data_IF_169003724324
#
_entry.id   IF_169003724324
#
_cell.length_a   1.000
_cell.length_b   1.000
_cell.length_c   1.000
_cell.angle_alpha   90.00
_cell.angle_beta   90.00
_cell.angle_gamma   90.00
#
_symmetry.space_group_name_H-M   'P 1'
#
loop_
_entity.id
_entity.type
_entity.pdbx_description
1 polymer ?
#
# COMPACT_ATOMS: atom_id res chain seq x y z
N UNK A 1 199.88 36.02 -186.82
CA UNK A 1 198.11 35.52 -187.06
C UNK A 1 197.09 34.33 -186.27
N UNK A 2 197.46 34.70 -184.93
CA UNK A 2 196.98 33.66 -183.91
C UNK A 2 196.22 34.12 -182.70
N UNK A 3 196.45 35.98 -182.33
CA UNK A 3 195.36 35.93 -181.10
C UNK A 3 193.88 36.05 -181.26
N UNK A 4 193.51 36.03 -182.37
CA UNK A 4 191.87 36.11 -182.82
C UNK A 4 191.02 35.04 -182.41
N UNK A 5 191.69 33.51 -182.53
CA UNK A 5 190.99 32.52 -182.43
C UNK A 5 190.95 32.01 -181.27
N UNK A 6 191.56 32.70 -180.21
CA UNK A 6 191.13 32.15 -178.78
C UNK A 6 190.28 33.36 -177.96
N UNK A 7 189.57 34.45 -178.16
CA UNK A 7 189.13 35.21 -177.70
C UNK A 7 187.44 34.72 -178.39
N UNK A 8 187.65 34.10 -179.47
CA UNK A 8 186.61 34.31 -179.86
C UNK A 8 185.53 32.29 -179.24
N UNK A 9 186.40 31.89 -178.61
CA UNK A 9 186.49 30.32 -178.23
C UNK A 9 185.59 30.77 -176.43
N UNK A 10 186.51 31.58 -176.28
CA UNK A 10 186.52 32.38 -174.69
C UNK A 10 185.13 33.15 -174.65
N UNK A 11 184.80 33.75 -175.46
CA UNK A 11 183.43 34.08 -175.54
C UNK A 11 182.28 33.81 -175.93
N UNK A 12 182.46 32.66 -177.13
CA UNK A 12 181.25 31.65 -176.97
C UNK A 12 181.11 31.03 -176.21
N UNK A 13 181.83 30.48 -175.07
CA UNK A 13 181.94 28.98 -174.12
C UNK A 13 181.70 30.63 -172.79
N UNK A 14 181.73 31.54 -172.85
CA UNK A 14 181.47 32.50 -171.69
C UNK A 14 179.55 32.88 -171.97
N UNK A 15 179.52 33.27 -173.18
CA UNK A 15 177.81 33.23 -173.38
C UNK A 15 176.61 32.37 -173.14
N UNK A 16 177.40 30.85 -173.19
CA UNK A 16 177.32 29.69 -173.14
C UNK A 16 176.80 29.26 -171.90
N UNK A 17 178.05 29.52 -170.55
CA UNK A 17 177.95 29.49 -169.20
C UNK A 17 176.55 30.16 -169.00
N UNK A 18 176.59 31.91 -169.35
CA UNK A 18 175.80 32.85 -169.20
C UNK A 18 174.39 32.62 -169.38
N UNK A 19 174.07 31.70 -170.63
CA UNK A 19 172.95 31.52 -170.88
C UNK A 19 172.20 30.41 -169.96
N UNK A 20 173.26 28.95 -169.99
CA UNK A 20 172.83 28.06 -168.47
C UNK A 20 172.62 28.13 -167.57
N UNK A 21 173.21 29.53 -166.68
CA UNK A 21 173.20 30.03 -165.74
C UNK A 21 171.93 30.94 -165.25
N UNK A 22 170.87 31.85 -166.62
CA UNK A 22 170.19 32.56 -166.94
C UNK A 22 168.92 31.47 -166.92
N UNK A 23 168.93 30.31 -167.73
CA UNK A 23 167.75 29.59 -167.88
C UNK A 23 168.01 28.91 -166.27
N UNK A 24 168.49 28.75 -165.50
CA UNK A 24 168.73 28.35 -164.40
C UNK A 24 167.79 29.18 -163.29
N UNK A 25 168.34 30.06 -163.41
CA UNK A 25 167.98 31.49 -162.69
C UNK A 25 166.00 31.72 -163.17
N UNK A 26 165.77 31.42 -164.29
CA UNK A 26 164.19 31.23 -164.20
C UNK A 26 163.77 30.05 -164.02
N UNK A 27 164.05 29.36 -164.31
CA UNK A 27 163.55 27.83 -163.56
C UNK A 27 163.39 28.10 -162.28
N UNK A 28 164.57 28.89 -161.95
CA UNK A 28 164.53 28.80 -160.43
C UNK A 28 163.25 29.76 -159.96
N UNK A 29 163.49 30.97 -160.57
CA UNK A 29 162.37 32.34 -160.09
C UNK A 29 160.64 31.44 -160.51
N UNK A 30 160.64 30.81 -161.26
CA UNK A 30 159.54 30.23 -161.44
C UNK A 30 159.18 29.43 -160.51
N UNK A 31 159.54 28.54 -160.16
CA UNK A 31 159.88 27.66 -158.65
C UNK A 31 159.34 27.99 -157.11
N UNK A 32 160.41 29.30 -157.51
CA UNK A 32 159.97 30.64 -156.50
C UNK A 32 158.22 31.04 -156.35
N UNK A 33 157.88 31.25 -157.53
CA UNK A 33 156.73 32.01 -158.35
C UNK A 33 155.38 30.94 -157.70
N UNK A 34 155.66 29.99 -158.23
CA UNK A 34 154.63 28.79 -157.61
C UNK A 34 154.79 28.47 -155.48
N UNK A 35 155.42 28.67 -155.55
CA UNK A 35 155.67 28.30 -153.89
C UNK A 35 155.25 30.13 -153.26
N UNK A 36 155.78 30.83 -153.24
CA UNK A 36 154.71 32.13 -153.51
C UNK A 36 153.24 32.62 -153.36
N UNK A 37 152.93 31.56 -154.76
CA UNK A 37 151.33 31.89 -154.66
C UNK A 37 150.66 30.59 -153.94
N UNK A 38 151.49 29.17 -153.33
CA UNK A 38 150.91 28.59 -153.05
C UNK A 38 150.83 29.35 -151.28
N UNK A 39 151.89 30.13 -151.13
CA UNK A 39 152.47 29.86 -149.65
C UNK A 39 151.15 31.37 -149.71
N UNK A 40 151.12 31.80 -150.59
CA UNK A 40 149.97 33.13 -150.30
C UNK A 40 148.24 32.67 -149.80
N UNK A 41 148.04 31.78 -150.83
CA UNK A 41 147.12 30.49 -150.89
C UNK A 41 146.92 30.35 -149.75
N UNK A 42 147.60 29.57 -148.88
CA UNK A 42 148.20 29.26 -147.87
C UNK A 42 147.84 30.55 -146.31
N UNK A 43 148.27 31.34 -146.66
CA UNK A 43 147.88 32.29 -145.85
C UNK A 43 146.46 33.18 -146.04
N UNK A 44 145.99 33.02 -147.12
CA UNK A 44 144.45 33.25 -146.95
C UNK A 44 144.00 31.76 -146.13
N UNK A 45 143.72 30.90 -146.36
CA UNK A 45 143.52 29.89 -145.73
C UNK A 45 143.19 29.64 -144.37
N UNK A 46 144.79 30.12 -143.49
CA UNK A 46 145.02 30.67 -142.33
C UNK A 46 144.36 31.89 -141.66
N UNK A 47 144.39 32.86 -142.66
CA UNK A 47 143.11 33.65 -141.86
C UNK A 47 141.41 33.50 -142.26
N UNK A 48 141.18 33.09 -142.95
CA UNK A 48 139.97 32.75 -142.93
C UNK A 48 139.75 31.42 -141.91
N UNK A 49 140.68 30.87 -141.53
CA UNK A 49 140.63 30.28 -140.13
C UNK A 49 140.49 30.75 -139.36
N UNK A 50 141.67 31.94 -138.99
CA UNK A 50 142.05 32.77 -137.70
C UNK A 50 140.26 33.16 -137.38
N UNK A 51 139.94 33.93 -138.64
CA UNK A 51 138.62 34.61 -138.59
C UNK A 51 137.39 34.03 -138.10
N UNK A 52 137.35 32.26 -138.37
CA UNK A 52 136.43 31.52 -138.41
C UNK A 52 136.62 30.78 -136.38
N UNK A 53 137.94 31.10 -136.35
CA UNK A 53 138.42 30.33 -134.82
C UNK A 53 137.72 31.60 -133.92
N UNK A 54 137.79 32.95 -134.37
CA UNK A 54 137.67 34.39 -133.05
C UNK A 54 136.11 34.36 -133.23
N UNK A 55 135.59 34.03 -134.53
CA UNK A 55 133.84 34.15 -134.21
C UNK A 55 133.17 32.82 -133.19
N UNK A 56 133.73 31.53 -133.54
CA UNK A 56 133.72 29.63 -132.41
C UNK A 56 134.30 30.98 -130.82
N UNK A 57 135.23 31.49 -131.08
CA UNK A 57 135.99 31.65 -129.20
C UNK A 57 134.68 32.64 -129.40
N UNK A 58 134.46 33.84 -129.60
CA UNK A 58 133.08 34.59 -129.17
C UNK A 58 132.15 33.97 -129.11
N UNK A 59 131.21 33.29 -129.76
CA UNK A 59 130.00 32.45 -129.28
C UNK A 59 130.41 31.45 -128.04
N UNK A 60 131.19 30.40 -128.05
CA UNK A 60 131.81 30.04 -126.39
C UNK A 60 131.91 30.52 -125.31
N UNK A 61 132.34 32.28 -125.58
CA UNK A 61 132.21 33.22 -124.45
C UNK A 61 131.18 33.76 -124.28
N UNK A 62 130.21 34.11 -125.17
CA UNK A 62 128.91 34.59 -125.00
C UNK A 62 128.23 32.75 -124.34
N UNK A 63 128.14 32.23 -124.85
CA UNK A 63 127.17 30.35 -124.30
C UNK A 63 128.00 30.12 -122.62
N UNK A 64 129.34 30.63 -122.56
CA UNK A 64 129.74 30.06 -121.41
C UNK A 64 128.96 31.18 -120.29
N UNK A 65 129.08 32.54 -120.70
CA UNK A 65 128.24 34.02 -119.70
C UNK A 65 127.01 33.30 -119.82
N UNK A 66 126.17 32.77 -120.39
CA UNK A 66 124.64 32.12 -120.50
C UNK A 66 124.71 30.99 -119.45
N UNK A 67 125.17 30.32 -119.45
CA UNK A 67 125.81 29.11 -118.43
C UNK A 67 125.60 29.91 -116.96
N UNK A 68 126.59 30.83 -116.79
CA UNK A 68 127.41 31.54 -115.83
C UNK A 68 125.71 32.07 -115.16
N UNK A 69 124.99 32.88 -116.20
CA UNK A 69 123.75 33.36 -115.45
C UNK A 69 122.88 32.50 -114.97
N UNK A 70 123.06 31.61 -115.93
CA UNK A 70 121.63 30.10 -115.42
C UNK A 70 122.21 29.38 -113.90
N UNK A 71 123.64 29.28 -113.67
CA UNK A 71 123.86 28.98 -112.39
C UNK A 71 123.66 29.26 -111.41
N UNK A 72 123.95 30.86 -111.39
CA UNK A 72 123.66 31.77 -110.55
C UNK A 72 122.06 31.68 -110.10
N UNK A 73 120.99 31.49 -111.14
CA UNK A 73 119.63 31.25 -111.06
C UNK A 73 119.63 30.18 -110.62
N UNK A 74 120.19 29.27 -110.48
CA UNK A 74 120.44 27.89 -109.78
C UNK A 74 120.40 27.78 -108.78
N UNK A 75 121.66 28.38 -108.26
CA UNK A 75 121.87 28.30 -107.07
C UNK A 75 120.90 28.61 -106.11
N UNK A 76 120.49 30.13 -105.97
CA UNK A 76 119.91 31.00 -105.64
C UNK A 76 118.18 30.27 -105.59
N UNK A 77 117.66 29.25 -106.69
CA UNK A 77 117.28 28.10 -106.65
C UNK A 77 117.61 27.44 -105.41
N UNK A 78 118.16 26.51 -105.41
CA UNK A 78 118.96 25.54 -104.29
C UNK A 78 118.69 26.09 -103.26
N UNK A 79 119.12 27.16 -102.67
CA UNK A 79 119.02 27.85 -101.29
C UNK A 79 117.66 28.09 -101.37
N UNK A 80 116.49 28.73 -101.76
CA UNK A 80 115.64 29.14 -101.22
C UNK A 80 114.28 27.55 -101.04
N UNK A 81 115.15 26.29 -101.96
CA UNK A 81 114.72 25.10 -101.92
C UNK A 81 114.75 24.68 -100.48
N UNK A 82 116.28 24.69 -100.30
CA UNK A 82 117.13 24.36 -98.46
C UNK A 82 115.93 24.81 -97.83
N UNK A 83 115.94 26.45 -97.30
CA UNK A 83 115.01 26.90 -96.89
C UNK A 83 113.66 26.87 -96.23
N UNK A 84 113.06 26.35 -97.73
CA UNK A 84 111.32 25.67 -97.92
C UNK A 84 111.69 24.49 -97.09
N UNK A 85 112.56 22.94 -97.82
CA UNK A 85 112.26 22.07 -96.78
C UNK A 85 112.13 21.85 -95.61
N UNK A 86 113.66 22.74 -94.99
CA UNK A 86 113.72 23.58 -93.70
C UNK A 86 112.21 23.70 -93.05
N UNK A 87 111.69 24.65 -93.27
CA UNK A 87 110.40 25.33 -93.03
C UNK A 87 109.10 23.90 -92.85
N UNK A 88 109.13 23.19 -94.19
CA UNK A 88 108.40 21.92 -94.21
C UNK A 88 109.27 20.87 -93.19
N UNK A 89 110.17 20.59 -92.60
CA UNK A 89 110.40 19.81 -91.47
C UNK A 89 109.75 20.38 -90.33
N UNK A 90 110.08 21.82 -89.82
CA UNK A 90 109.80 22.38 -88.19
C UNK A 90 107.94 21.79 -88.62
N UNK A 91 107.25 22.44 -89.50
CA UNK A 91 105.78 22.08 -89.18
C UNK A 91 105.78 20.70 -89.50
N UNK A 92 106.64 20.00 -89.97
CA UNK A 92 105.74 18.42 -89.59
C UNK A 92 105.90 17.81 -88.15
N UNK A 93 107.04 18.41 -87.74
CA UNK A 93 107.18 18.20 -86.11
C UNK A 93 105.92 19.23 -85.31
N UNK A 94 106.00 20.27 -85.38
CA UNK A 94 104.98 21.16 -84.89
C UNK A 94 103.59 20.05 -85.24
N UNK A 95 103.36 19.83 -85.96
CA UNK A 95 101.94 19.10 -85.99
C UNK A 95 102.22 17.71 -85.74
N UNK A 96 103.46 17.02 -85.53
CA UNK A 96 103.55 15.68 -84.95
C UNK A 96 103.17 15.80 -83.29
N UNK A 97 103.95 17.20 -83.37
CA UNK A 97 103.51 17.22 -81.55
C UNK A 97 102.05 17.81 -81.22
N UNK A 98 100.94 18.51 -81.82
CA UNK A 98 99.91 18.57 -81.81
C UNK A 98 99.22 18.16 -81.54
N UNK A 99 99.32 16.79 -82.63
CA UNK A 99 98.96 15.43 -82.78
C UNK A 99 99.13 14.39 -81.47
N UNK A 100 100.13 14.27 -80.98
CA UNK A 100 100.88 13.78 -79.50
C UNK A 100 99.81 14.60 -78.51
N UNK A 101 99.40 15.99 -78.15
CA UNK A 101 99.00 16.36 -77.26
C UNK A 101 97.18 16.49 -77.97
N UNK A 102 96.94 16.11 -78.67
CA UNK A 102 95.29 16.19 -79.19
C UNK A 102 95.00 14.94 -79.11
N UNK A 103 95.81 13.81 -79.35
CA UNK A 103 95.78 12.41 -78.64
C UNK A 103 95.60 12.19 -76.69
N UNK A 104 96.56 12.99 -76.17
CA UNK A 104 96.52 13.27 -74.61
C UNK A 104 94.89 13.55 -74.38
N UNK A 105 94.91 14.72 -74.91
CA UNK A 105 93.52 15.97 -74.36
C UNK A 105 92.10 15.12 -74.77
N UNK A 106 92.11 14.33 -76.04
CA UNK A 106 91.25 13.48 -76.20
C UNK A 106 90.80 12.22 -75.21
N UNK A 107 92.13 11.57 -74.69
CA UNK A 107 92.10 10.67 -73.29
C UNK A 107 91.71 11.01 -72.35
N UNK A 108 92.24 12.15 -71.94
CA UNK A 108 91.64 12.76 -70.37
C UNK A 108 90.24 13.39 -70.77
N UNK A 109 89.47 13.85 -71.62
CA UNK A 109 88.17 14.13 -71.76
C UNK A 109 87.31 12.93 -71.73
N UNK A 110 87.64 11.46 -72.30
CA UNK A 110 86.90 10.61 -72.34
C UNK A 110 87.03 9.97 -71.29
N UNK A 111 88.18 9.75 -70.46
CA UNK A 111 88.42 9.62 -68.61
C UNK A 111 87.36 10.25 -68.20
N UNK A 112 87.38 11.38 -67.98
CA UNK A 112 86.43 12.28 -67.47
C UNK A 112 84.88 11.99 -67.66
N UNK A 113 84.35 11.95 -69.58
CA UNK A 113 83.38 11.35 -69.46
C UNK A 113 83.14 10.34 -68.98
N UNK A 114 84.00 9.16 -68.99
CA UNK A 114 83.85 8.08 -67.98
C UNK A 114 83.49 8.00 -67.01
N UNK A 115 84.11 8.88 -66.15
CA UNK A 115 83.64 8.79 -65.01
C UNK A 115 82.60 9.54 -64.77
N UNK A 116 82.47 10.96 -65.34
CA UNK A 116 80.89 11.60 -65.18
C UNK A 116 79.74 10.57 -65.52
N UNK A 117 79.94 9.65 -66.27
CA UNK A 117 78.84 8.24 -66.38
C UNK A 117 78.82 7.51 -65.50
N UNK A 118 79.31 7.27 -64.93
CA UNK A 118 79.79 6.32 -63.73
C UNK A 118 79.25 7.04 -62.28
N UNK A 119 79.71 8.29 -62.22
CA UNK A 119 78.99 9.08 -60.98
C UNK A 119 77.52 9.23 -61.26
N UNK A 120 77.07 9.97 -62.49
CA UNK A 120 75.68 9.72 -62.73
C UNK A 120 74.77 8.67 -62.76
N UNK A 121 75.16 7.54 -63.22
CA UNK A 121 74.94 6.38 -62.95
C UNK A 121 74.53 5.78 -61.28
N UNK A 122 75.53 6.01 -60.39
CA UNK A 122 74.94 6.02 -59.21
C UNK A 122 74.50 6.99 -58.47
N UNK A 123 74.03 8.50 -59.32
CA UNK A 123 73.04 9.01 -58.65
C UNK A 123 71.63 8.63 -59.01
N UNK A 124 71.61 8.20 -59.99
CA UNK A 124 70.27 7.80 -61.17
C UNK A 124 70.13 6.69 -60.07
N UNK A 125 70.83 5.32 -59.63
CA UNK A 125 70.77 4.23 -58.56
C UNK A 125 70.21 5.07 -57.35
N UNK A 126 70.42 5.67 -56.38
CA UNK A 126 70.15 6.83 -55.48
C UNK A 126 68.86 7.11 -55.56
N UNK A 127 68.60 8.43 -56.73
CA UNK A 127 67.14 8.63 -57.01
C UNK A 127 65.99 7.55 -57.22
N UNK A 128 66.38 6.24 -57.82
CA UNK A 128 66.04 4.68 -57.69
C UNK A 128 65.09 4.48 -56.60
N UNK A 129 66.13 4.49 -55.49
CA UNK A 129 66.19 4.35 -54.16
C UNK A 129 65.31 5.26 -52.90
N UNK A 130 65.26 6.51 -53.19
CA UNK A 130 64.81 7.50 -52.95
C UNK A 130 63.42 7.12 -53.40
N UNK A 131 62.93 7.15 -54.62
CA UNK A 131 61.48 6.75 -55.16
C UNK A 131 60.80 5.38 -54.54
N UNK A 132 61.80 4.28 -54.50
CA UNK A 132 61.02 3.82 -53.81
C UNK A 132 60.80 3.65 -52.09
N UNK A 133 61.53 4.68 -51.47
CA UNK A 133 61.38 4.95 -50.18
C UNK A 133 60.21 5.97 -50.10
N UNK A 134 59.64 7.06 -50.93
CA UNK A 134 58.51 7.71 -51.51
C UNK A 134 57.51 6.75 -51.33
N UNK A 135 57.44 5.64 -52.38
CA UNK A 135 56.59 4.58 -53.03
C UNK A 135 55.88 3.93 -50.74
N UNK A 136 56.96 3.72 -50.54
CA UNK A 136 56.62 3.01 -49.18
C UNK A 136 55.94 3.91 -48.43
N UNK A 137 56.71 5.37 -48.07
CA UNK A 137 55.63 6.23 -47.13
C UNK A 137 54.38 6.39 -47.62
N UNK A 138 54.14 6.70 -49.21
CA UNK A 138 52.69 7.08 -49.78
C UNK A 138 52.05 5.60 -49.62
N UNK A 139 52.23 4.61 -49.48
CA UNK A 139 51.53 3.44 -49.32
C UNK A 139 50.88 3.30 -47.82
N UNK A 140 52.25 3.69 -46.50
CA UNK A 140 51.58 3.58 -45.52
C UNK A 140 51.01 4.57 -45.06
N UNK A 141 50.94 5.56 -45.71
CA UNK A 141 50.33 7.14 -45.26
C UNK A 141 48.55 7.08 -45.65
N UNK A 142 48.85 5.95 -47.03
CA UNK A 142 47.52 5.22 -47.55
C UNK A 142 46.54 4.37 -46.81
N UNK A 143 46.88 3.24 -45.87
CA UNK A 143 46.95 2.53 -45.13
C UNK A 143 46.36 3.30 -44.02
N UNK A 144 47.01 4.34 -43.38
CA UNK A 144 46.88 5.00 -42.16
C UNK A 144 45.39 5.50 -42.54
N UNK A 145 45.42 6.33 -43.31
CA UNK A 145 44.09 7.20 -44.18
C UNK A 145 43.05 6.21 -44.10
N UNK A 146 43.06 5.27 -44.94
CA UNK A 146 41.83 4.04 -44.87
C UNK A 146 41.48 3.69 -43.32
N UNK A 147 42.41 3.12 -43.16
CA UNK A 147 42.20 2.79 -40.94
C UNK A 147 41.52 3.96 -40.60
N UNK A 148 41.99 4.94 -40.36
CA UNK A 148 40.68 6.14 -40.14
C UNK A 148 39.55 6.58 -40.93
N UNK A 149 39.63 6.33 -41.73
CA UNK A 149 38.13 6.72 -42.81
C UNK A 149 37.05 5.41 -41.85
N UNK A 150 37.63 4.52 -42.26
CA UNK A 150 37.19 3.17 -41.82
C UNK A 150 36.25 3.58 -40.20
N UNK A 151 37.24 3.72 -39.57
CA UNK A 151 37.07 4.41 -38.07
C UNK A 151 36.42 5.69 -37.95
N UNK A 152 35.82 6.38 -39.12
CA UNK A 152 35.44 8.04 -39.08
C UNK A 152 34.06 7.33 -39.14
N UNK A 153 33.58 6.44 -40.18
CA UNK A 153 32.80 5.99 -41.08
C UNK A 153 31.73 4.80 -39.83
N UNK A 154 32.71 4.33 -39.26
CA UNK A 154 32.49 3.56 -38.68
C UNK A 154 31.30 4.37 -37.15
N UNK A 155 32.15 5.23 -37.04
CA UNK A 155 31.71 6.60 -35.53
C UNK A 155 30.25 6.95 -36.42
N UNK A 156 30.39 7.22 -37.78
CA UNK A 156 28.98 7.90 -38.23
C UNK A 156 27.56 7.08 -38.48
N UNK A 157 28.11 5.54 -38.93
CA UNK A 157 26.81 4.57 -38.23
C UNK A 157 26.50 4.27 -37.46
N UNK A 158 27.64 4.24 -36.25
CA UNK A 158 27.23 3.97 -34.42
C UNK A 158 26.27 5.52 -34.15
N UNK A 159 26.56 6.61 -35.06
CA UNK A 159 25.73 8.12 -34.57
C UNK A 159 24.55 7.94 -35.17
N UNK A 160 24.59 7.79 -36.85
CA UNK A 160 22.95 7.43 -37.40
C UNK A 160 22.27 6.54 -37.18
N UNK A 161 22.55 5.38 -36.30
CA UNK A 161 21.90 4.46 -35.45
C UNK A 161 21.01 4.63 -34.36
N UNK A 162 22.30 5.32 -33.46
CA UNK A 162 21.59 5.81 -32.34
C UNK A 162 20.41 6.96 -32.29
N UNK A 163 21.11 7.94 -33.45
CA UNK A 163 20.32 9.27 -33.47
C UNK A 163 18.87 8.65 -34.27
N UNK A 164 18.88 7.37 -35.21
CA UNK A 164 17.30 7.17 -35.69
C UNK A 164 16.56 6.33 -34.40
N UNK A 165 16.85 5.61 -33.77
CA UNK A 165 16.82 4.46 -32.12
C UNK A 165 16.33 5.63 -31.21
N UNK A 166 16.54 7.39 -31.45
CA UNK A 166 16.47 8.61 -30.66
C UNK A 166 15.30 9.01 -31.13
N UNK A 167 15.19 9.08 -32.37
CA UNK A 167 13.82 9.62 -33.15
C UNK A 167 12.91 8.84 -33.13
N UNK A 168 12.70 7.51 -33.53
CA UNK A 168 11.42 7.11 -33.48
C UNK A 168 11.15 6.58 -32.04
N UNK A 169 11.72 6.83 -30.71
CA UNK A 169 11.43 6.82 -29.53
C UNK A 169 10.60 7.97 -29.37
N UNK A 170 11.25 9.71 -29.86
CA UNK A 170 10.77 10.80 -29.73
C UNK A 170 9.31 10.10 -30.62
N UNK A 171 9.24 9.71 -31.67
CA UNK A 171 7.75 9.60 -32.36
C UNK A 171 6.68 8.38 -31.50
N UNK A 172 7.03 7.34 -30.94
CA UNK A 172 6.31 6.78 -30.04
C UNK A 172 6.09 7.83 -28.68
N UNK A 173 6.88 8.97 -28.14
CA UNK A 173 6.59 9.34 -27.28
C UNK A 173 5.45 10.31 -27.37
N UNK A 174 5.33 11.21 -28.83
CA UNK A 174 4.30 11.74 -29.53
C UNK A 174 3.46 11.04 -29.60
N UNK A 175 2.78 9.74 -30.09
CA UNK A 175 2.08 8.95 -30.70
C UNK A 175 1.61 8.46 -28.97
N UNK A 176 2.14 8.56 -28.20
CA UNK A 176 2.05 8.04 -26.74
C UNK A 176 0.91 9.29 -26.03
N UNK A 177 1.63 10.46 -26.15
CA UNK A 177 0.76 11.73 -25.63
C UNK A 177 -0.11 12.08 -26.35
N UNK A 178 -0.08 11.71 -27.64
CA UNK A 178 -1.52 12.18 -28.62
C UNK A 178 -2.73 11.22 -27.90
N UNK A 179 -2.33 10.09 -27.61
CA UNK A 179 -3.42 8.92 -27.27
C UNK A 179 -3.73 9.27 -26.08
N UNK A 180 -2.91 10.06 -24.75
CA UNK A 180 -3.33 10.20 -23.93
C UNK A 180 -4.10 11.20 -23.37
N UNK A 181 -3.67 12.52 -24.35
CA UNK A 181 -4.69 13.87 -24.74
C UNK A 181 -5.99 13.20 -25.27
N UNK A 182 -6.08 12.73 -25.94
CA UNK A 182 -7.28 11.92 -26.43
C UNK A 182 -8.17 11.62 -25.61
N UNK A 183 -7.48 10.53 -24.63
CA UNK A 183 -8.07 9.85 -23.71
C UNK A 183 -8.32 10.73 -21.92
N UNK A 184 -7.71 11.96 -22.14
CA UNK A 184 -7.85 12.71 -21.37
C UNK A 184 -9.28 13.83 -22.16
N UNK A 185 -9.17 14.05 -23.13
CA UNK A 185 -10.80 14.78 -23.53
C UNK A 185 -11.92 13.86 -23.40
N UNK A 186 -11.74 12.17 -23.46
CA UNK A 186 -12.98 11.55 -23.65
C UNK A 186 -13.38 11.70 -21.88
N UNK A 187 -11.96 11.80 -20.83
CA UNK A 187 -12.36 11.85 -19.31
C UNK A 187 -13.23 12.99 -18.94
N UNK A 188 -12.76 13.94 -19.92
CA UNK A 188 -13.18 15.56 -19.41
C UNK A 188 -14.71 15.50 -19.81
N UNK A 189 -15.09 15.14 -21.08
CA UNK A 189 -16.47 14.98 -21.60
C UNK A 189 -17.43 13.93 -20.44
N UNK A 190 -16.89 12.68 -20.01
CA UNK A 190 -17.39 11.79 -19.08
C UNK A 190 -17.95 12.53 -17.70
N UNK A 191 -16.96 13.19 -17.61
CA UNK A 191 -17.15 13.85 -16.05
C UNK A 191 -18.12 15.11 -16.42
N UNK A 192 -18.44 15.74 -17.58
CA UNK A 192 -19.40 17.04 -17.80
C UNK A 192 -20.84 16.04 -18.09
N UNK A 193 -20.70 15.17 -18.66
CA UNK A 193 -22.32 14.17 -19.03
C UNK A 193 -22.43 13.70 -17.24
N UNK A 194 -21.51 12.84 -16.82
CA UNK A 194 -21.23 12.35 -15.25
C UNK A 194 -22.22 13.66 -14.10
N UNK A 195 -21.29 14.74 -14.12
CA UNK A 195 -22.37 16.26 -13.44
C UNK A 195 -23.01 16.83 -13.64
N UNK A 196 -23.91 16.11 -15.28
CA UNK A 196 -25.16 16.72 -15.79
C UNK A 196 -25.78 15.88 -15.48
N UNK A 197 -25.85 14.81 -14.93
CA UNK A 197 -26.59 13.25 -14.93
C UNK A 197 -27.14 13.53 -13.28
N UNK A 198 -26.17 14.00 -12.48
CA UNK A 198 -25.43 14.24 -11.21
C UNK A 198 -26.44 15.27 -10.75
N UNK A 199 -26.48 16.74 -11.46
CA UNK A 199 -27.37 17.56 -11.53
C UNK A 199 -29.00 17.44 -11.66
N UNK A 200 -29.39 16.40 -12.75
CA UNK A 200 -30.33 15.73 -13.09
C UNK A 200 -31.03 15.07 -12.03
N UNK A 201 -30.60 14.33 -11.45
CA UNK A 201 -30.70 13.24 -10.01
C UNK A 201 -31.26 14.47 -8.53
N UNK A 202 -30.08 15.02 -8.86
CA UNK A 202 -30.05 15.94 -7.09
C UNK A 202 -31.67 16.99 -7.31
N UNK A 203 -32.00 16.97 -9.05
CA UNK A 203 -33.08 18.00 -9.14
C UNK A 203 -34.49 17.12 -8.82
N UNK A 204 -34.09 15.74 -9.55
CA UNK A 204 -35.50 15.13 -9.22
C UNK A 204 -35.50 14.73 -7.97
N UNK A 205 -34.16 14.66 -6.64
CA UNK A 205 -34.22 14.44 -5.30
C UNK A 205 -35.17 15.53 -4.83
N UNK A 206 -34.81 17.03 -5.26
CA UNK A 206 -35.53 18.00 -4.69
C UNK A 206 -37.05 18.41 -4.74
N UNK A 207 -37.05 18.01 -5.87
CA UNK A 207 -38.98 17.62 -6.35
C UNK A 207 -39.71 16.38 -5.50
N UNK A 208 -38.90 15.27 -5.41
CA UNK A 208 -39.56 14.22 -4.74
C UNK A 208 -39.74 14.93 -3.15
N UNK A 209 -38.48 15.54 -2.67
CA UNK A 209 -38.25 15.78 -1.03
C UNK A 209 -39.74 17.15 -0.79
N UNK A 210 -39.68 17.81 -1.63
CA UNK A 210 -40.71 18.41 -1.76
C UNK A 210 -42.36 18.14 -1.56
N UNK A 211 -42.17 17.33 -2.15
CA UNK A 211 -43.77 16.06 -2.66
C UNK A 211 -44.05 15.88 -0.97
N UNK A 212 -42.69 14.73 -0.79
CA UNK A 212 -42.65 14.15 0.65
C UNK A 212 -43.24 15.37 1.92
N UNK A 213 -43.03 16.32 1.38
CA UNK A 213 -43.31 17.65 2.65
C UNK A 213 -44.65 17.97 2.98
N UNK A 214 -44.55 18.38 0.99
CA UNK A 214 -46.32 18.18 0.85
C UNK A 214 -47.36 16.99 1.99
N UNK A 215 -46.80 16.07 1.23
CA UNK A 215 -47.86 15.12 1.71
C UNK A 215 -48.12 15.22 3.09
N UNK A 216 -46.87 14.94 3.72
CA UNK A 216 -46.32 15.09 5.33
C UNK A 216 -47.30 16.59 5.85
N UNK A 217 -47.41 17.27 5.12
CA UNK A 217 -48.66 18.72 5.86
C UNK A 217 -49.47 17.88 5.80
N UNK A 218 -50.72 17.09 4.83
CA UNK A 218 -51.11 17.03 4.45
C UNK A 218 -51.86 15.75 5.57
N UNK A 219 -50.97 14.77 5.64
CA UNK A 219 -51.17 14.19 7.18
C UNK A 219 -51.40 14.44 7.99
N UNK A 220 -50.16 15.62 8.76
CA UNK A 220 -50.38 16.16 9.85
C UNK A 220 -52.03 17.04 9.67
N UNK A 221 -52.67 17.81 8.85
CA UNK A 221 -53.14 18.14 9.33
C UNK A 221 -54.87 17.37 9.26
N UNK A 222 -54.59 15.77 8.68
CA UNK A 222 -55.74 15.02 8.85
C UNK A 222 -55.17 14.33 10.53
N UNK A 223 -53.80 14.34 11.31
CA UNK A 223 -53.88 13.95 12.65
C UNK A 223 -54.25 14.99 13.58
N UNK A 224 -54.16 16.64 13.09
CA UNK A 224 -54.76 17.30 13.88
C UNK A 224 -56.26 17.40 13.89
N UNK A 225 -57.09 16.83 13.08
CA UNK A 225 -58.19 16.95 13.07
C UNK A 225 -59.04 15.50 13.84
N UNK A 226 -58.19 14.46 13.34
CA UNK A 226 -58.62 13.48 14.58
C UNK A 226 -58.11 13.70 15.97
N UNK A 227 -57.27 14.28 16.13
CA UNK A 227 -56.86 14.56 17.80
C UNK A 227 -57.87 15.56 18.12
N UNK A 228 -58.26 16.48 17.48
CA UNK A 228 -59.57 17.17 17.92
C UNK A 228 -61.04 16.15 18.18
N UNK A 229 -60.92 15.60 17.72
CA UNK A 229 -62.36 14.58 17.60
C UNK A 229 -61.91 13.63 19.07
N UNK A 230 -60.70 12.96 19.13
CA UNK A 230 -60.34 12.40 20.29
C UNK A 230 -60.47 12.89 21.50
N UNK A 231 -60.25 14.57 21.61
CA UNK A 231 -60.21 15.33 22.45
C UNK A 231 -61.62 15.45 23.17
N UNK A 232 -62.67 15.85 22.36
CA UNK A 232 -64.10 15.85 22.14
C UNK A 232 -64.55 14.25 23.05
N UNK A 233 -64.36 13.34 22.34
CA UNK A 233 -64.55 12.32 22.83
C UNK A 233 -64.06 12.13 24.19
N UNK A 234 -62.68 12.15 24.65
CA UNK A 234 -62.37 11.82 25.87
C UNK A 234 -63.22 12.99 26.92
N UNK A 235 -63.31 14.13 26.25
CA UNK A 235 -64.00 15.19 27.62
C UNK A 235 -65.95 14.69 27.70
N UNK A 236 -66.13 13.77 27.06
CA UNK A 236 -67.38 12.87 26.44
C UNK A 236 -67.36 11.85 27.76
N UNK A 237 -66.41 10.86 27.76
CA UNK A 237 -65.90 9.51 28.18
C UNK A 237 -65.61 10.31 29.86
N UNK A 238 -64.69 11.35 30.21
CA UNK A 238 -64.62 12.13 31.57
C UNK A 238 -66.28 12.36 31.86
N UNK A 239 -66.97 12.79 31.04
CA UNK A 239 -68.32 13.19 32.20
C UNK A 239 -69.40 11.96 32.56
N UNK A 240 -68.77 10.78 31.98
CA UNK A 240 -69.65 9.80 31.70
C UNK A 240 -68.61 9.01 33.09
N UNK A 241 -67.63 8.94 33.16
CA UNK A 241 -66.75 8.04 34.34
C UNK A 241 -67.20 9.46 35.40
N UNK A 242 -66.75 10.74 36.07
CA UNK A 242 -67.25 11.30 36.83
C UNK A 242 -69.43 10.41 37.25
N UNK A 243 -69.81 10.60 36.47
CA UNK A 243 -71.56 9.93 36.38
C UNK A 243 -71.26 8.64 37.55
N UNK A 244 -70.37 7.46 36.97
CA UNK A 244 -70.29 6.41 37.42
C UNK A 244 -69.24 6.48 39.13
N UNK A 245 -68.25 7.11 39.25
CA UNK A 245 -67.77 7.36 40.77
C UNK A 245 -68.59 7.54 41.63
N UNK A 246 -69.56 8.60 41.49
CA UNK A 246 -70.85 8.84 42.46
C UNK A 246 -71.62 7.59 42.60
N UNK A 247 -72.08 7.16 41.22
CA UNK A 247 -73.27 5.69 41.74
C UNK A 247 -72.03 4.59 42.15
N UNK A 248 -70.89 4.43 42.04
CA UNK A 248 -70.07 3.18 43.01
C UNK A 248 -69.71 3.11 44.16
N UNK A 249 -69.28 4.86 45.01
CA UNK A 249 -69.25 4.48 46.44
C UNK A 249 -70.39 4.65 46.97
N UNK A 250 -71.91 5.06 46.42
CA UNK A 250 -73.15 4.93 46.83
C UNK A 250 -73.35 3.66 46.79
N UNK A 251 -72.93 2.47 46.21
CA UNK A 251 -72.89 0.89 46.06
C UNK A 251 -72.42 0.25 47.40
N UNK A 252 -71.33 0.42 47.27
CA UNK A 252 -70.30 0.29 48.30
C UNK A 252 -70.92 0.81 49.62
N UNK A 253 -71.21 2.37 50.23
CA UNK A 253 -71.85 2.36 51.10
C UNK A 253 -72.87 0.90 51.55
N UNK A 254 -73.66 0.58 50.84
CA UNK A 254 -74.88 -0.07 51.04
C UNK A 254 -74.88 -1.64 50.63
N UNK A 255 -73.53 -1.81 50.42
CA UNK A 255 -72.93 -3.24 50.40
C UNK A 255 -72.32 -3.47 52.01
N UNK A 256 -71.42 -2.55 52.52
CA UNK A 256 -70.96 -2.35 54.00
C UNK A 256 -71.91 -2.67 54.90
N UNK A 257 -73.10 -1.89 54.75
CA UNK A 257 -74.68 -1.81 56.00
C UNK A 257 -74.89 -3.29 55.55
N UNK A 258 -75.22 -4.00 54.40
CA UNK A 258 -75.58 -4.96 54.41
C UNK A 258 -75.22 -6.02 55.00
N UNK A 259 -74.02 -6.74 55.24
CA UNK A 259 -73.01 -7.59 55.90
C UNK A 259 -72.70 -6.91 57.08
N UNK A 260 -72.67 -5.79 57.35
CA UNK A 260 -73.04 -5.35 59.27
C UNK A 260 -74.31 -6.42 59.89
N UNK A 261 -75.63 -6.36 59.13
CA UNK A 261 -76.91 -6.23 59.31
C UNK A 261 -76.89 -7.84 59.34
N UNK A 262 -76.54 -8.51 58.09
CA UNK A 262 -76.69 -9.90 58.19
C UNK A 262 -75.93 -10.70 59.27
N UNK A 263 -74.60 -10.67 60.13
CA UNK A 263 -73.67 -11.00 60.61
C UNK A 263 -74.53 -10.54 62.10
N UNK A 264 -75.40 -9.58 62.46
CA UNK A 264 -75.81 -8.98 63.99
C UNK A 264 -76.79 -9.95 63.86
N UNK A 265 -77.57 -10.47 62.84
CA UNK A 265 -79.47 -11.55 62.73
C UNK A 265 -78.35 -12.68 63.04
N UNK A 266 -77.47 -13.52 62.34
CA UNK A 266 -76.72 -14.54 62.34
C UNK A 266 -76.58 -14.81 63.99
N UNK A 267 -75.89 -13.95 64.62
CA UNK A 267 -75.23 -14.18 65.59
C UNK A 267 -76.40 -14.01 67.01
N UNK A 268 -77.66 -13.45 66.58
CA UNK A 268 -78.85 -13.51 67.44
C UNK A 268 -79.74 -14.93 67.51
N UNK A 269 -79.46 -15.33 66.04
CA UNK A 269 -80.36 -16.48 65.68
C UNK A 269 -79.15 -17.98 66.65
N UNK A 270 -78.30 -17.55 66.95
CA UNK A 270 -77.05 -18.54 67.22
C UNK A 270 -77.69 -18.83 68.99
N UNK A 271 -77.66 -17.57 69.82
CA UNK A 271 -78.12 -17.30 71.26
C UNK A 271 -79.82 -17.99 71.47
N UNK A 272 -80.92 -17.67 70.75
CA UNK A 272 -81.72 -18.09 70.82
C UNK A 272 -81.81 -19.63 70.87
N UNK A 273 -81.25 -20.48 69.91
CA UNK A 273 -81.06 -21.77 69.88
C UNK A 273 -80.13 -22.89 71.14
N UNK A 274 -79.29 -21.83 71.68
CA UNK A 274 -78.71 -22.38 72.48
C UNK A 274 -79.33 -21.98 73.88
N UNK A 275 -80.06 -20.99 74.02
CA UNK A 275 -80.97 -20.91 75.48
C UNK A 275 -82.42 -21.97 75.72
N UNK A 276 -82.86 -22.50 73.95
CA UNK A 276 -83.93 -23.09 74.25
C UNK A 276 -83.19 -24.94 74.37
N UNK A 277 -81.82 -25.69 74.04
CA UNK A 277 -81.11 -26.60 74.44
C UNK A 277 -81.09 -26.68 76.20
N UNK A 278 -80.86 -25.62 76.50
CA UNK A 278 -80.50 -25.27 78.36
C UNK A 278 -81.66 -25.43 78.76
N UNK A 279 -82.83 -24.98 78.17
CA UNK A 279 -83.99 -24.98 79.26
C UNK A 279 -84.71 -26.09 79.09
N UNK A 280 -84.44 -27.01 77.93
CA UNK A 280 -84.72 -28.52 78.34
C UNK A 280 -84.21 -29.54 78.95
N UNK A 281 -82.28 -28.70 79.03
CA UNK A 281 -81.67 -29.69 80.03
C UNK A 281 -82.24 -29.51 81.60
N UNK A 282 -82.33 -28.38 81.93
CA UNK A 282 -82.61 -28.60 83.16
C UNK A 282 -84.10 -29.16 83.22
N UNK A 283 -84.81 -28.85 82.64
CA UNK A 283 -86.42 -29.59 83.00
C UNK A 283 -85.62 -31.49 82.84
N UNK A 284 -84.97 -31.81 82.29
CA UNK A 284 -84.62 -33.14 81.86
C UNK A 284 -83.78 -33.58 83.76
N UNK A 285 -82.84 -32.69 83.94
CA UNK A 285 -82.27 -32.61 85.19
C UNK A 285 -83.37 -32.84 86.30
N UNK A 286 -84.39 -31.83 86.10
CA UNK A 286 -85.07 -32.00 87.16
C UNK A 286 -85.75 -33.20 87.45
N UNK A 287 -86.29 -33.72 86.20
CA UNK A 287 -87.19 -35.17 86.08
C UNK A 287 -85.83 -36.13 86.63
N UNK A 288 -84.85 -36.15 85.98
CA UNK A 288 -83.74 -37.70 86.59
C UNK A 288 -83.45 -37.16 88.12
N UNK A 289 -83.92 -36.24 88.62
CA UNK A 289 -83.39 -35.60 89.83
C UNK A 289 -84.46 -35.65 90.93
N UNK A 290 -85.88 -36.36 90.12
CA UNK A 290 -87.57 -35.66 91.36
C UNK A 290 -87.71 -37.02 92.19
N UNK A 291 -86.92 -38.11 91.56
CA UNK A 291 -86.73 -39.34 92.43
C UNK A 291 -86.06 -39.18 93.83
N UNK A 292 -86.67 -39.75 95.08
CA UNK A 292 -85.67 -39.41 96.41
C UNK A 292 -84.19 -39.72 96.40
N UNK A 293 -84.02 -40.39 95.95
CA UNK A 293 -82.65 -41.52 95.49
C UNK A 293 -81.08 -40.52 94.51
N UNK A 294 -81.71 -39.59 94.33
CA UNK A 294 -80.87 -38.40 93.67
C UNK A 294 -80.47 -37.20 94.35
N UNK A 295 -81.83 -36.76 94.98
CA UNK A 295 -82.53 -35.43 95.41
C UNK A 295 -81.03 -34.61 95.90
N UNK A 296 -79.93 -35.12 96.71
CA UNK A 296 -78.79 -34.47 97.18
C UNK A 296 -77.70 -33.66 96.01
N UNK A 297 -78.15 -34.04 94.83
CA UNK A 297 -76.76 -34.08 93.75
C UNK A 297 -77.59 -32.64 92.79
N UNK A 298 -78.86 -32.36 93.39
CA UNK A 298 -79.66 -31.36 91.92
C UNK A 298 -78.70 -30.13 91.98
N UNK A 299 -78.56 -29.48 93.73
CA UNK A 299 -78.11 -28.13 93.15
C UNK A 299 -76.60 -28.45 92.39
N UNK A 300 -75.48 -29.12 92.94
CA UNK A 300 -74.37 -29.60 92.33
C UNK A 300 -74.58 -29.31 90.90
N UNK A 301 -75.75 -30.34 89.80
CA UNK A 301 -75.77 -30.81 88.60
C UNK A 301 -76.61 -29.23 88.09
N UNK A 302 -76.97 -28.15 88.79
CA UNK A 302 -78.10 -26.46 87.91
C UNK A 302 -76.06 -25.86 88.10
N UNK A 303 -75.47 -26.08 89.16
CA UNK A 303 -74.03 -25.06 89.53
C UNK A 303 -73.10 -25.25 87.64
N UNK A 304 -73.30 -27.01 87.77
CA UNK A 304 -72.49 -26.82 87.01
C UNK A 304 -72.62 -26.84 85.02
N UNK A 305 -73.92 -26.95 85.24
CA UNK A 305 -75.41 -26.41 83.58
C UNK A 305 -74.75 -25.59 83.77
N UNK A 306 -75.25 -24.33 84.53
CA UNK A 306 -75.00 -22.75 84.65
C UNK A 306 -73.00 -22.23 84.34
N UNK A 307 -72.66 -22.91 84.52
CA UNK A 307 -71.19 -22.67 83.97
C UNK A 307 -70.35 -23.20 82.78
N UNK A 308 -71.12 -24.22 82.36
CA UNK A 308 -70.86 -24.58 81.03
C UNK A 308 -72.32 -23.48 79.94
N UNK A 309 -73.17 -23.21 80.38
CA UNK A 309 -73.56 -21.79 79.96
C UNK A 309 -73.73 -20.40 79.63
N UNK A 310 -72.40 -19.95 80.56
CA UNK A 310 -71.67 -18.83 80.78
C UNK A 310 -70.75 -18.80 79.59
N UNK A 311 -69.92 -20.32 79.69
CA UNK A 311 -68.36 -20.59 79.20
C UNK A 311 -69.36 -20.59 77.58
N UNK A 312 -70.64 -21.30 77.36
CA UNK A 312 -71.05 -21.38 75.82
C UNK A 312 -71.38 -19.95 75.30
N UNK A 313 -71.62 -19.05 76.09
CA UNK A 313 -71.87 -17.79 75.51
C UNK A 313 -70.93 -16.71 75.90
N UNK A 314 -69.86 -17.10 76.17
CA UNK A 314 -68.85 -16.35 76.20
C UNK A 314 -67.82 -16.85 74.91
N UNK A 315 -67.70 -18.37 74.30
CA UNK A 315 -67.25 -18.50 73.19
C UNK A 315 -68.05 -17.80 71.68
N UNK A 316 -69.51 -18.02 72.55
CA UNK A 316 -70.30 -17.41 71.27
C UNK A 316 -70.49 -15.96 71.11
N UNK A 317 -69.73 -15.06 72.25
CA UNK A 317 -69.43 -13.62 72.24
C UNK A 317 -67.98 -13.09 71.89
N UNK A 318 -67.30 -13.70 71.83
CA UNK A 318 -65.63 -13.52 72.38
C UNK A 318 -65.02 -14.58 71.24
N UNK A 319 -65.15 -15.32 70.83
CA UNK A 319 -64.60 -16.31 69.72
C UNK A 319 -64.51 -15.84 68.86
N UNK A 320 -63.52 -14.88 68.08
CA UNK A 320 -63.16 -14.41 66.44
C UNK A 320 -62.48 -15.38 65.78
N UNK A 321 -63.10 -16.90 66.05
CA UNK A 321 -62.47 -18.18 65.25
C UNK A 321 -63.66 -18.31 64.35
N UNK A 322 -63.37 -19.46 63.38
CA UNK A 322 -64.05 -19.84 62.50
C UNK A 322 -65.33 -20.81 62.68
N UNK A 323 -66.22 -20.88 62.40
CA UNK A 323 -67.65 -21.01 62.62
C UNK A 323 -67.65 -22.72 62.79
N UNK A 324 -66.54 -23.56 62.04
CA UNK A 324 -66.52 -24.58 62.41
C UNK A 324 -65.99 -25.09 63.35
N UNK A 325 -64.75 -24.41 64.24
CA UNK A 325 -64.02 -24.62 65.24
C UNK A 325 -65.00 -23.87 66.23
N UNK A 326 -66.19 -23.09 66.42
CA UNK A 326 -66.63 -22.65 67.14
C UNK A 326 -67.61 -23.45 67.76
N UNK A 327 -68.18 -23.97 66.40
CA UNK A 327 -68.70 -24.99 66.84
C UNK A 327 -68.38 -26.21 67.32
N UNK A 328 -67.62 -27.11 66.92
CA UNK A 328 -66.35 -28.08 67.76
C UNK A 328 -66.62 -27.77 68.89
N UNK A 329 -65.84 -26.65 69.24
CA UNK A 329 -65.42 -26.17 70.68
C UNK A 329 -66.62 -26.41 71.66
N UNK A 330 -67.99 -26.00 71.11
CA UNK A 330 -68.99 -25.79 72.21
C UNK A 330 -69.83 -27.48 72.24
N UNK A 331 -69.38 -28.42 71.03
CA UNK A 331 -70.15 -29.39 71.31
C UNK A 331 -69.10 -30.49 72.43
N UNK A 332 -67.61 -30.18 72.27
CA UNK A 332 -66.59 -30.64 72.92
C UNK A 332 -67.31 -30.37 74.54
N UNK A 333 -67.59 -28.66 75.28
CA UNK A 333 -67.77 -28.54 76.67
C UNK A 333 -69.42 -29.58 76.65
N UNK A 334 -69.94 -29.43 76.38
CA UNK A 334 -71.46 -30.26 76.29
C UNK A 334 -70.88 -31.57 76.49
N UNK A 335 -70.22 -32.36 75.33
CA UNK A 335 -69.88 -33.58 75.77
C UNK A 335 -69.63 -34.20 77.38
N UNK A 336 -68.32 -33.10 77.85
CA UNK A 336 -67.86 -33.12 78.75
C UNK A 336 -68.66 -33.28 79.93
N UNK A 337 -69.33 -32.00 80.23
CA UNK A 337 -70.60 -31.93 81.09
C UNK A 337 -71.04 -33.35 81.40
N UNK A 338 -72.07 -34.13 79.74
CA UNK A 338 -73.16 -34.76 79.84
C UNK A 338 -72.52 -35.89 80.75
N UNK A 339 -71.17 -36.31 80.74
CA UNK A 339 -69.92 -37.67 80.82
C UNK A 339 -69.77 -37.28 82.52
N UNK A 340 -69.71 -35.94 83.14
CA UNK A 340 -69.60 -35.76 84.30
C UNK A 340 -70.95 -36.10 85.06
N UNK A 341 -72.25 -35.19 84.78
CA UNK A 341 -73.77 -35.16 85.30
C UNK A 341 -73.58 -36.71 85.24
N UNK A 342 -73.86 -37.47 84.21
CA UNK A 342 -74.28 -38.85 84.33
C UNK A 342 -73.40 -39.81 85.21
N UNK A 343 -72.37 -39.83 85.81
CA UNK A 343 -71.05 -40.43 86.58
C UNK A 343 -71.66 -39.89 87.96
N UNK A 344 -72.13 -38.47 87.80
CA UNK A 344 -72.59 -38.44 89.20
C UNK A 344 -74.09 -38.23 89.53
N UNK A 345 -74.85 -38.51 88.75
CA UNK A 345 -76.18 -39.48 88.77
C UNK A 345 -75.98 -41.63 89.11
N UNK A 346 -75.00 -41.58 88.06
CA UNK A 346 -74.81 -43.31 88.77
C UNK A 346 -74.34 -43.20 90.12
N UNK A 347 -73.18 -42.15 90.68
CA UNK A 347 -73.13 -42.54 91.99
C UNK A 347 -73.65 -41.92 93.29
N UNK A 348 -74.82 -41.83 92.80
CA UNK A 348 -76.08 -40.81 93.63
C UNK A 348 -76.57 -42.27 93.77
N UNK A 349 -77.02 -42.89 92.76
CA UNK A 349 -78.00 -43.79 92.65
C UNK A 349 -77.58 -45.45 93.38
N UNK A 350 -75.86 -45.29 93.63
CA UNK A 350 -75.22 -46.06 94.30
C UNK A 350 -74.88 -46.43 95.42
N UNK A 351 -75.16 -44.91 95.80
CA UNK A 351 -74.48 -44.42 97.38
C UNK A 351 -76.38 -44.32 97.79
N UNK A 352 -77.48 -44.66 97.38
CA UNK A 352 -78.71 -44.77 97.89
C UNK A 352 -78.92 -45.87 99.09
N UNK A 353 -79.11 -45.83 100.39
CA UNK A 353 -79.28 -46.65 101.41
C UNK A 353 -81.07 -46.03 101.90
N UNK A 354 -81.78 -46.90 101.59
CA UNK A 354 -83.27 -46.84 102.00
C UNK A 354 -83.50 -46.87 103.52
N UNK A 355 -84.23 -45.54 103.62
CA UNK A 355 -84.58 -46.09 105.13
C UNK A 355 -86.04 -45.84 105.58
N UNK A 356 -86.73 -45.66 104.45
CA UNK A 356 -88.63 -45.86 104.60
C UNK A 356 -88.25 -47.69 104.59
N UNK A 357 -87.87 -48.39 104.36
CA UNK A 357 -88.09 -49.74 104.67
C UNK A 357 -87.30 -50.20 105.62
N UNK A 358 -86.54 -49.79 106.41
CA UNK A 358 -85.98 -50.22 107.76
C UNK A 358 -86.75 -49.42 108.22
N UNK A 359 -87.14 -48.43 108.51
CA UNK A 359 -88.59 -48.02 109.55
C UNK A 359 -89.69 -49.07 109.31
N UNK A 360 -90.32 -49.17 108.13
CA UNK A 360 -91.50 -49.90 108.32
C UNK A 360 -91.28 -51.66 108.66
N UNK A 361 -90.25 -52.24 108.63
CA UNK A 361 -89.15 -53.30 109.59
C UNK A 361 -89.92 -53.27 110.82
N UNK A 362 -89.26 -52.00 111.80
CA UNK A 362 -89.31 -51.76 113.13
C UNK A 362 -90.73 -51.34 113.43
N UNK A 363 -91.91 -51.18 112.65
CA UNK A 363 -92.64 -50.79 113.23
C UNK A 363 -93.49 -51.89 113.26
N UNK A 364 -93.44 -52.73 112.49
CA UNK A 364 -94.08 -54.43 112.53
C UNK A 364 -93.22 -55.21 113.13
N UNK A 365 -92.68 -55.18 113.91
CA UNK A 365 -91.44 -55.69 114.89
C UNK A 365 -92.45 -54.95 116.33
N UNK A 366 -92.16 -54.18 116.10
CA UNK A 366 -93.09 -53.16 117.02
C UNK A 366 -94.72 -53.59 117.46
N UNK A 367 -95.81 -53.37 116.46
CA UNK A 367 -97.14 -54.09 116.32
C UNK A 367 -97.13 -55.55 116.81
N UNK A 368 -96.02 -56.61 115.99
CA UNK A 368 -96.09 -57.82 116.24
C UNK A 368 -95.33 -57.87 118.31
N UNK A 369 -95.00 -56.86 118.63
CA UNK A 369 -94.84 -57.29 120.24
C UNK A 369 -95.99 -57.28 121.06
N UNK A 370 -96.61 -55.33 120.91
CA UNK A 370 -98.34 -55.20 121.32
C UNK A 370 -99.13 -56.53 120.90
N UNK A 371 -99.13 -56.63 119.95
CA UNK A 371 -99.97 -58.17 119.96
C UNK A 371 -100.25 -59.44 120.39
N UNK A 372 -98.58 -59.46 121.17
CA UNK A 372 -98.77 -60.44 121.93
C UNK A 372 -99.09 -60.52 123.14
N UNK A 373 -98.86 -58.89 123.72
CA UNK A 373 -99.42 -58.33 125.29
C UNK A 373 -100.97 -58.38 125.25
N UNK A 374 -101.51 -58.23 124.09
CA UNK A 374 -102.98 -57.99 124.15
C UNK A 374 -104.25 -58.78 124.05
N UNK A 375 -103.07 -59.81 123.96
CA UNK A 375 -103.73 -61.42 123.98
C UNK A 375 -103.74 -62.27 125.76
N UNK A 376 -103.22 -61.58 126.10
CA UNK A 376 -103.16 -62.27 127.96
C UNK A 376 -103.46 -61.68 129.20
N UNK A 377 -104.13 -60.57 128.26
CA UNK A 377 -104.58 -59.72 129.90
C UNK A 377 -106.00 -59.81 129.71
N UNK A 378 -107.19 -60.33 129.27
CA UNK A 378 -108.39 -61.09 128.71
C UNK A 378 -108.88 -62.04 129.34
N UNK A 379 -108.38 -62.73 130.46
CA UNK A 379 -108.88 -64.43 130.78
C UNK A 379 -108.65 -64.11 132.23
N UNK A 380 -109.95 -63.53 133.03
CA UNK A 380 -110.32 -64.05 134.62
C UNK A 380 -109.52 -62.86 135.74
N UNK A 381 -109.93 -62.73 136.68
CA UNK A 381 -111.03 -62.45 137.60
C UNK A 381 -111.36 -63.25 139.17
N UNK A 382 -111.65 -62.10 139.80
CA UNK A 382 -111.69 -62.07 141.40
C UNK A 382 -110.49 -62.06 142.07
N UNK A 383 -110.12 -61.50 143.04
CA UNK A 383 -109.33 -61.25 144.63
C UNK A 383 -107.59 -61.20 144.59
N UNK A 384 -106.87 -60.33 144.69
CA UNK A 384 -107.40 -59.13 145.54
C UNK A 384 -106.40 -58.40 145.34
N UNK A 385 -106.62 -57.11 145.52
CA UNK A 385 -105.82 -55.80 145.86
C UNK A 385 -104.53 -55.38 145.46
N UNK A 386 -104.44 -55.42 144.04
CA UNK A 386 -104.18 -53.91 143.79
C UNK A 386 -102.53 -53.38 144.22
N UNK A 387 -101.42 -53.79 143.66
CA UNK A 387 -100.61 -52.70 143.86
C UNK A 387 -99.99 -52.36 142.22
N UNK A 388 -99.91 -51.24 141.97
CA UNK A 388 -99.66 -50.30 140.67
C UNK A 388 -98.07 -50.39 140.35
N UNK A 389 -97.75 -51.20 140.72
CA UNK A 389 -96.04 -51.83 140.48
C UNK A 389 -95.45 -52.45 139.17
N UNK A 390 -94.99 -52.16 138.10
CA UNK A 390 -94.19 -52.94 137.10
C UNK A 390 -94.33 -52.41 135.69
N UNK A 391 -94.88 -51.65 135.53
CA UNK A 391 -95.19 -50.78 133.73
C UNK A 391 -94.34 -49.78 133.64
N UNK A 392 -93.13 -49.51 134.54
CA UNK A 392 -91.97 -48.69 134.18
C UNK A 392 -90.91 -49.29 134.28
N UNK A 393 -90.44 -49.61 133.50
CA UNK A 393 -88.90 -49.32 133.78
C UNK A 393 -88.00 -49.94 131.95
N UNK A 394 -86.98 -48.87 131.27
CA UNK A 394 -86.31 -49.60 129.81
C UNK A 394 -87.23 -48.87 129.12
N UNK A 395 -86.95 -47.88 127.93
CA UNK A 395 -85.24 -47.51 127.43
C UNK A 395 -84.95 -46.20 127.57
N UNK A 396 -84.00 -45.79 128.07
CA UNK A 396 -83.71 -44.51 127.73
C UNK A 396 -81.82 -44.54 128.35
N UNK A 397 -81.15 -43.99 127.21
CA UNK A 397 -80.50 -42.43 127.68
C UNK A 397 -80.78 -41.64 126.54
N UNK A 398 -80.82 -39.99 126.85
CA UNK A 398 -80.20 -38.86 127.35
C UNK A 398 -78.58 -38.65 126.83
N UNK A 399 -78.30 -37.86 126.40
CA UNK A 399 -78.68 -36.65 126.54
C UNK A 399 -77.53 -35.23 125.46
N UNK A 400 -77.67 -34.47 125.35
CA UNK A 400 -76.73 -32.92 125.45
C UNK A 400 -76.33 -32.90 124.18
N UNK A 401 -76.97 -31.92 122.99
CA UNK A 401 -76.76 -30.03 123.78
C UNK A 401 -75.75 -29.89 123.31
N UNK A 402 -75.48 -27.94 122.56
CA UNK A 402 -76.11 -27.15 122.85
C UNK A 402 -75.61 -26.42 121.74
N UNK A 403 -76.94 -25.47 121.31
CA UNK A 403 -76.78 -23.72 121.78
C UNK A 403 -76.00 -23.44 120.44
N UNK A 404 -75.87 -21.87 119.94
CA UNK A 404 -76.57 -20.80 119.53
C UNK A 404 -76.69 -20.23 118.57
N UNK A 405 -77.51 -19.06 118.00
CA UNK A 405 -78.06 -18.07 117.48
C UNK A 405 -77.87 -17.38 116.45
N UNK A 406 -78.97 -16.58 115.30
CA UNK A 406 -78.13 -15.47 114.55
C UNK A 406 -78.56 -13.92 115.14
N UNK A 407 -78.20 -13.26 113.52
CA UNK A 407 -78.49 -11.92 113.69
C UNK A 407 -78.82 -10.93 112.23
N UNK A 408 -79.16 -9.77 111.93
CA UNK A 408 -79.85 -9.53 110.35
C UNK A 408 -79.46 -7.72 110.24
N UNK A 409 -78.74 -6.98 109.86
CA UNK A 409 -78.88 -5.73 109.60
C UNK A 409 -79.09 -5.57 108.52
N UNK A 410 -79.39 -3.84 107.77
CA UNK A 410 -79.78 -3.21 106.77
C UNK A 410 -79.34 -1.65 107.01
N UNK A 411 -79.17 -0.73 105.97
CA UNK A 411 -79.10 0.66 105.80
C UNK A 411 -77.88 1.38 104.36
N UNK A 412 -78.41 2.04 104.09
CA UNK A 412 -79.65 3.73 103.90
C UNK A 412 -78.94 4.16 102.17
N UNK A 413 -79.17 5.74 102.34
CA UNK A 413 -79.22 6.26 101.35
C UNK A 413 -78.98 7.98 101.32
N UNK A 414 -79.32 8.78 99.81
CA UNK A 414 -79.72 10.32 99.93
C UNK A 414 -78.32 11.03 99.37
N UNK A 415 -78.54 12.23 98.81
CA UNK A 415 -78.20 13.29 97.89
C UNK A 415 -77.63 13.02 96.52
N UNK A 416 -77.75 14.51 95.85
CA UNK A 416 -78.79 15.53 95.59
C UNK A 416 -77.90 16.88 95.02
N UNK A 417 -78.49 17.60 94.15
CA UNK A 417 -78.41 19.01 93.67
C UNK A 417 -77.18 19.98 93.85
N UNK A 418 -77.83 21.30 93.12
CA UNK A 418 -78.28 21.74 91.69
C UNK A 418 -78.21 23.41 92.10
N UNK A 419 -77.39 23.58 90.88
CA UNK A 419 -77.85 25.09 90.05
C UNK A 419 -77.90 26.82 91.02
N UNK A 420 -77.65 27.79 89.98
CA UNK A 420 -78.54 28.99 89.39
C UNK A 420 -77.67 30.15 89.81
N UNK A 421 -77.28 31.17 89.04
CA UNK A 421 -78.63 31.68 87.74
C UNK A 421 -77.78 32.45 87.00
N UNK A 422 -77.74 34.02 86.55
CA UNK A 422 -78.69 34.69 86.48
C UNK A 422 -78.75 36.29 85.53
N UNK A 423 -80.33 36.27 84.62
CA UNK A 423 -80.95 36.79 84.23
C UNK A 423 -80.31 38.41 83.15
N UNK A 424 -80.92 38.53 81.87
CA UNK A 424 -82.28 39.15 81.77
C UNK A 424 -82.14 39.51 80.09
N UNK A 425 -82.93 39.73 79.41
CA UNK A 425 -85.10 39.93 79.84
C UNK A 425 -85.50 39.75 77.75
N UNK A 426 -86.96 39.68 78.13
CA UNK A 426 -88.02 39.42 76.87
C UNK A 426 -88.64 40.60 76.46
N UNK A 427 -88.98 40.98 74.78
CA UNK A 427 -90.26 40.81 75.49
C UNK A 427 -90.46 40.30 73.58
N UNK A 428 -91.31 40.37 72.67
CA UNK A 428 -91.89 39.73 71.55
C UNK A 428 -92.53 40.44 70.84
N UNK A 429 -92.50 39.74 69.25
CA UNK A 429 -93.53 39.87 68.21
C UNK A 429 -93.18 38.38 67.23
N UNK A 430 -94.30 38.83 66.31
CA UNK A 430 -94.77 37.35 65.10
C UNK A 430 -94.21 37.24 63.88
N UNK A 431 -93.37 35.98 63.24
CA UNK A 431 -93.78 36.33 62.05
C UNK A 431 -92.89 36.68 60.47
N UNK A 432 -92.16 35.52 59.99
CA UNK A 432 -91.97 35.56 58.47
C UNK A 432 -91.09 35.96 57.94
N UNK A 433 -90.17 35.14 57.10
CA UNK A 433 -89.89 35.26 55.58
C UNK A 433 -88.58 35.91 55.53
N UNK A 434 -87.54 35.64 54.74
CA UNK A 434 -86.23 35.48 53.55
C UNK A 434 -85.88 36.63 52.94
N UNK A 435 -84.76 36.23 52.84
CA UNK A 435 -84.10 36.78 51.63
C UNK A 435 -83.13 37.87 52.69
N UNK A 436 -81.86 38.56 52.24
CA UNK A 436 -80.95 38.12 51.23
C UNK A 436 -79.51 37.17 51.33
#
# INVERSE_FOLDING_TARGET
MVRVHVFKHETERLVNDLRTSAQYAEEKLETIEEKTGNLLKGSEQIHDSLNWIDFQTQQVAQTTKKVEDHIDVLSKLSEALYEQSKKITTSQEELQEGQVEMKKNIKEGMEMLQDSYRDLGEEIGNLRNEAVEIEKKITKVGDLMSSKMKYLQSKADDIGNMAGASLDKQQQLLDGQTTALKDLEFLTRFQSEALEESRTTLQRLAEYGHRQQEELLQRQKQLQQVHDHLMDNSKSILAAQESFESKQASMFVALDKLFALHNAILLESRLIKAFFVYCISIFVIYMFTSTKQTYTVRPWLYIGLCVTFTVEVAILRFATNDIEQQTWMINLVRSIFALLASAQLIHAICTYRDYEVLNHQMLQTLIEKVNGMQREELSWDMDSDVNWSSWIDFDLPEDVNTIEDPDYVAQEEVAENSITTTSTRRKYNLRNRLRH
#
